data_IF_772262805828
#
_entry.id   IF_772262805828
#
_cell.length_a   1.000
_cell.length_b   1.000
_cell.length_c   1.000
_cell.angle_alpha   90.00
_cell.angle_beta   90.00
_cell.angle_gamma   90.00
#
_symmetry.space_group_name_H-M   'P 1'
#
loop_
_entity.id
_entity.type
_entity.pdbx_description
1 polymer ?
#
# COMPACT_ATOMS: atom_id res chain seq x y z
N UNK A 1 -1.80 -30.85 -2.26
CA UNK A 1 -3.36 -29.90 -2.36
C UNK A 1 -3.13 -29.27 -0.31
N UNK A 2 -2.91 -27.96 -0.26
CA UNK A 2 -2.72 -27.59 0.91
C UNK A 2 -4.51 -26.99 1.35
N UNK A 3 -5.20 -27.68 2.03
CA UNK A 3 -6.58 -27.76 2.49
C UNK A 3 -6.56 -26.31 3.46
N UNK A 4 -5.92 -25.06 3.19
CA UNK A 4 -6.56 -24.18 4.39
C UNK A 4 -6.39 -22.66 3.20
N UNK A 5 -7.87 -23.34 2.38
CA UNK A 5 -7.87 -21.70 1.50
C UNK A 5 -8.91 -21.65 2.48
N UNK A 6 -8.66 -19.73 2.68
CA UNK A 6 -9.03 -19.41 3.36
C UNK A 6 -10.75 -18.89 2.97
N UNK A 7 -11.76 -19.57 3.75
CA UNK A 7 -13.00 -19.81 3.30
C UNK A 7 -13.63 -18.29 3.66
N UNK A 8 -12.69 -17.27 4.03
CA UNK A 8 -13.83 -16.23 4.37
C UNK A 8 -14.59 -15.53 3.23
N UNK A 9 -16.02 -15.65 3.48
CA UNK A 9 -16.70 -15.13 2.81
C UNK A 9 -17.15 -13.07 2.67
N UNK A 10 -17.04 -12.72 1.70
CA UNK A 10 -17.52 -11.03 1.88
C UNK A 10 -19.02 -11.08 1.93
N UNK A 11 -19.10 -10.22 3.28
CA UNK A 11 -20.57 -9.82 3.89
C UNK A 11 -20.82 -8.67 3.82
N UNK A 12 -22.18 -8.17 3.59
CA UNK A 12 -22.40 -7.03 3.61
C UNK A 12 -23.05 -6.63 1.98
N UNK A 13 -23.34 -5.86 1.35
CA UNK A 13 -23.47 -4.84 0.26
C UNK A 13 -22.66 -5.03 -0.65
N UNK A 14 -21.76 -6.45 -0.80
CA UNK A 14 -20.92 -6.49 -2.33
C UNK A 14 -21.56 -7.37 -3.48
N UNK A 15 -21.08 -6.73 -4.31
CA UNK A 15 -21.10 -7.02 -5.66
C UNK A 15 -19.97 -7.17 -6.87
N UNK A 16 -19.98 -7.91 -7.53
CA UNK A 16 -19.51 -7.71 -8.84
C UNK A 16 -18.06 -9.02 -8.02
N UNK A 17 -16.71 -9.19 -9.03
CA UNK A 17 -15.42 -9.59 -9.35
C UNK A 17 -14.19 -8.93 -8.60
N UNK A 18 -14.02 -9.50 -7.10
CA UNK A 18 -12.70 -8.49 -6.49
C UNK A 18 -11.35 -9.44 -6.70
N UNK A 19 -10.73 -8.84 -7.42
CA UNK A 19 -9.03 -9.44 -7.25
C UNK A 19 -8.29 -8.81 -6.15
N UNK A 20 -7.10 -9.24 -5.98
CA UNK A 20 -6.61 -8.82 -4.59
C UNK A 20 -5.26 -9.51 -4.65
N UNK A 21 -4.21 -8.89 -4.90
CA UNK A 21 -2.67 -9.08 -4.24
C UNK A 21 -2.61 -9.21 -3.02
N UNK A 22 -1.75 -9.87 -2.25
CA UNK A 22 -1.54 -10.04 -0.89
C UNK A 22 0.18 -10.43 -0.55
N UNK A 23 0.75 -9.70 0.46
CA UNK A 23 2.37 -10.03 0.63
C UNK A 23 1.99 -11.14 1.65
N UNK A 24 1.19 -11.61 2.37
CA UNK A 24 0.95 -12.67 3.49
C UNK A 24 2.41 -12.27 4.22
N UNK A 25 2.28 -11.73 5.44
CA UNK A 25 3.46 -11.88 6.83
C UNK A 25 3.42 -12.56 7.38
N UNK A 26 2.05 -13.66 7.28
CA UNK A 26 2.19 -14.42 8.28
C UNK A 26 1.83 -15.89 7.55
N UNK A 27 1.15 -15.53 6.38
CA UNK A 27 0.91 -16.33 5.44
C UNK A 27 1.60 -16.53 4.05
N UNK A 28 1.53 -17.08 3.15
CA UNK A 28 1.94 -17.55 1.87
C UNK A 28 1.93 -15.82 1.09
N UNK A 29 2.46 -15.24 0.04
CA UNK A 29 1.72 -13.83 -0.64
C UNK A 29 1.00 -14.88 -1.75
N UNK A 30 -0.27 -13.78 -2.34
CA UNK A 30 -0.96 -14.75 -2.93
C UNK A 30 -2.04 -13.88 -4.08
N UNK A 31 -2.35 -14.25 -4.46
CA UNK A 31 -3.51 -13.49 -5.71
C UNK A 31 -5.09 -14.56 -5.19
N UNK A 32 -5.72 -13.79 -4.89
CA UNK A 32 -7.11 -13.86 -4.37
C UNK A 32 -8.28 -13.02 -5.27
N UNK A 33 -8.98 -14.34 -5.37
CA UNK A 33 -10.64 -13.87 -6.62
C UNK A 33 -11.58 -14.01 -5.89
N UNK A 34 -12.32 -13.13 -5.47
CA UNK A 34 -13.77 -13.23 -4.77
C UNK A 34 -14.94 -13.17 -5.93
N UNK A 35 -15.06 -13.64 -6.09
CA UNK A 35 -16.48 -14.15 -7.27
C UNK A 35 -17.63 -13.15 -6.43
N UNK A 36 -18.96 -12.81 -7.81
CA UNK A 36 -20.04 -12.09 -7.09
C UNK A 36 -20.73 -12.58 -6.09
N UNK A 37 -20.56 -13.62 -5.26
CA UNK A 37 -21.62 -14.25 -4.51
C UNK A 37 -20.45 -13.83 -3.15
N UNK A 38 -19.40 -13.39 -3.22
CA UNK A 38 -18.47 -12.81 -1.61
C UNK A 38 -17.33 -14.03 -1.13
N UNK A 39 -17.57 -15.27 -2.06
CA UNK A 39 -17.03 -16.51 -2.02
C UNK A 39 -15.51 -16.40 -2.71
N UNK A 40 -14.79 -16.82 -2.17
CA UNK A 40 -13.40 -17.09 -3.01
C UNK A 40 -13.28 -17.91 -4.07
N UNK A 41 -13.00 -17.75 -5.26
CA UNK A 41 -12.84 -18.42 -6.37
C UNK A 41 -11.92 -18.86 -6.98
N UNK A 42 -10.67 -18.28 -6.52
CA UNK A 42 -9.36 -18.52 -7.05
C UNK A 42 -8.60 -17.78 -6.35
N UNK A 43 -7.36 -18.98 -6.34
CA UNK A 43 -5.94 -18.37 -5.38
C UNK A 43 -4.99 -19.09 -5.85
N UNK A 44 -4.03 -18.41 -6.11
CA UNK A 44 -2.69 -18.43 -6.59
C UNK A 44 -1.33 -17.98 -5.65
N UNK A 45 -0.22 -18.86 -5.20
CA UNK A 45 0.52 -18.53 -4.31
C UNK A 45 1.78 -19.05 -5.24
N UNK A 46 2.18 -19.09 -6.23
CA UNK A 46 3.32 -19.26 -7.10
C UNK A 46 4.40 -18.48 -6.74
N UNK A 47 4.30 -17.07 -6.92
CA UNK A 47 5.65 -15.96 -6.22
C UNK A 47 5.19 -15.84 -4.58
N UNK A 48 6.40 -15.71 -4.32
CA UNK A 48 6.96 -14.95 -2.90
C UNK A 48 6.51 -13.88 -3.26
N UNK A 49 5.90 -12.81 -3.85
CA UNK A 49 5.25 -11.91 -3.87
C UNK A 49 4.83 -11.67 -5.04
N UNK A 50 3.87 -10.57 -4.77
CA UNK A 50 2.51 -10.30 -5.38
C UNK A 50 2.27 -8.60 -5.04
N UNK A 51 2.37 -7.78 -6.42
CA UNK A 51 2.45 -6.55 -6.07
C UNK A 51 0.71 -6.04 -6.72
N UNK A 52 1.01 -5.22 -7.83
CA UNK A 52 -0.07 -4.69 -8.50
C UNK A 52 -1.13 -5.75 -9.96
N UNK A 53 -1.72 -5.63 -9.56
CA UNK A 53 -2.92 -6.34 -10.77
C UNK A 53 -4.17 -5.59 -11.24
N UNK A 54 -3.91 -5.67 -12.87
CA UNK A 54 -4.78 -4.74 -13.42
C UNK A 54 -5.80 -5.27 -14.39
N UNK A 55 -7.14 -5.09 -14.55
CA UNK A 55 -7.73 -5.91 -15.48
C UNK A 55 -7.51 -5.54 -17.34
N UNK A 56 -7.21 -6.91 -17.57
CA UNK A 56 -6.74 -6.78 -19.07
C UNK A 56 -7.89 -5.80 -20.33
N UNK A 57 -7.62 -5.03 -20.91
CA UNK A 57 -8.57 -4.27 -21.62
C UNK A 57 -8.93 -5.25 -22.27
N UNK A 58 -10.22 -5.01 -22.74
CA UNK A 58 -11.43 -5.66 -23.80
C UNK A 58 -11.57 -7.03 -23.03
N UNK A 59 -10.76 -7.86 -21.76
CA UNK A 59 -11.42 -8.95 -21.42
C UNK A 59 -12.43 -8.97 -19.98
N UNK A 60 -13.10 -9.88 -20.05
CA UNK A 60 -13.89 -9.92 -18.55
C UNK A 60 -13.01 -10.54 -16.95
N UNK A 61 -12.31 -11.76 -17.61
CA UNK A 61 -11.53 -12.63 -16.57
C UNK A 61 -10.11 -12.97 -16.95
N UNK A 62 -9.44 -11.50 -17.19
CA UNK A 62 -8.13 -11.59 -17.37
C UNK A 62 -7.37 -10.67 -16.78
N UNK A 63 -6.38 -10.98 -15.94
CA UNK A 63 -5.72 -10.10 -15.07
C UNK A 63 -4.74 -10.13 -15.43
N UNK A 64 -3.93 -8.95 -15.75
CA UNK A 64 -2.69 -8.76 -15.34
C UNK A 64 -1.63 -8.25 -13.85
N UNK A 65 -0.38 -8.71 -13.87
CA UNK A 65 -0.07 -8.45 -12.09
C UNK A 65 1.23 -8.46 -12.22
N UNK A 66 1.80 -7.91 -11.48
CA UNK A 66 3.41 -7.89 -11.16
C UNK A 66 3.67 -8.97 -9.79
N UNK A 67 4.62 -9.73 -10.08
CA UNK A 67 5.39 -10.80 -8.80
C UNK A 67 6.55 -10.92 -8.86
N UNK A 68 7.30 -11.15 -7.78
CA UNK A 68 8.38 -11.50 -7.60
C UNK A 68 8.47 -13.04 -6.91
N UNK A 69 9.69 -13.90 -7.72
CA UNK A 69 10.12 -15.30 -6.75
C UNK A 69 11.35 -14.84 -6.51
N UNK A 70 12.14 -15.54 -5.34
CA UNK A 70 13.53 -15.78 -4.39
C UNK A 70 14.01 -16.77 -4.93
N UNK A 71 15.09 -17.19 -5.60
CA UNK A 71 16.10 -17.80 -5.89
C UNK A 71 17.36 -18.42 -5.45
N UNK A 72 17.62 -19.70 -4.95
CA UNK A 72 18.70 -19.91 -4.16
C UNK A 72 19.88 -20.62 -5.26
N UNK A 73 20.58 -20.57 -4.77
CA UNK A 73 21.90 -21.59 -5.55
C UNK A 73 21.90 -20.82 -7.62
N UNK A 74 22.02 -21.95 -8.36
CA UNK A 74 21.76 -21.34 -10.01
C UNK A 74 20.68 -20.76 -9.65
N UNK A 75 20.24 -20.45 -10.86
CA UNK A 75 20.85 -19.19 -11.57
C UNK A 75 21.89 -18.20 -10.93
N UNK A 76 21.89 -18.12 -9.69
CA UNK A 76 22.22 -16.77 -8.93
C UNK A 76 23.86 -17.09 -9.51
N UNK A 77 24.38 -16.14 -10.74
CA UNK A 77 25.90 -16.33 -10.39
C UNK A 77 26.55 -15.47 -9.96
N UNK A 78 26.26 -14.19 -9.28
CA UNK A 78 26.91 -13.26 -8.39
C UNK A 78 26.88 -13.93 -6.72
N UNK A 79 26.48 -14.76 -6.59
CA UNK A 79 25.51 -15.21 -5.02
C UNK A 79 24.84 -15.83 -4.92
N UNK A 80 24.75 -16.40 -3.77
CA UNK A 80 23.74 -17.64 -3.19
C UNK A 80 22.34 -17.67 -3.60
N UNK A 81 22.10 -16.50 -3.31
CA UNK A 81 20.43 -15.94 -3.33
C UNK A 81 20.51 -14.92 -4.07
N UNK A 82 19.44 -14.79 -5.37
CA UNK A 82 18.96 -13.85 -5.82
C UNK A 82 17.16 -13.73 -6.13
N UNK A 83 16.53 -12.74 -7.26
CA UNK A 83 15.35 -12.92 -7.18
C UNK A 83 14.99 -12.96 -8.76
N UNK A 84 13.82 -12.83 -9.30
CA UNK A 84 13.26 -12.42 -10.47
C UNK A 84 11.74 -11.80 -10.37
N UNK A 85 11.78 -10.72 -11.28
CA UNK A 85 10.27 -10.05 -11.28
C UNK A 85 9.69 -10.25 -12.81
N UNK A 86 8.42 -10.85 -12.94
CA UNK A 86 7.74 -10.74 -14.18
C UNK A 86 6.64 -9.96 -14.10
N UNK A 87 5.97 -9.71 -15.19
CA UNK A 87 4.54 -9.01 -15.58
C UNK A 87 4.10 -10.18 -16.23
N UNK A 88 2.78 -11.24 -15.52
CA UNK A 88 2.03 -11.80 -16.39
C UNK A 88 0.50 -12.02 -16.37
N UNK A 89 0.49 -12.74 -17.44
CA UNK A 89 -1.01 -12.48 -17.77
C UNK A 89 -1.73 -13.87 -16.72
N UNK A 90 -2.99 -14.11 -16.32
CA UNK A 90 -3.59 -15.10 -15.68
C UNK A 90 -5.29 -14.93 -16.41
N UNK A 91 -6.00 -15.99 -17.09
CA UNK A 91 -7.02 -15.83 -17.22
C UNK A 91 -7.86 -16.60 -16.29
N UNK A 92 -8.34 -15.96 -15.18
CA UNK A 92 -9.58 -15.94 -13.85
C UNK A 92 -10.16 -17.82 -14.53
N UNK A 93 -10.85 -17.73 -15.97
CA UNK A 93 -11.76 -18.70 -15.89
C UNK A 93 -11.17 -20.10 -16.09
N UNK A 94 -9.91 -19.86 -16.67
CA UNK A 94 -8.74 -21.39 -17.33
C UNK A 94 -8.18 -21.73 -16.15
N UNK A 95 -7.53 -20.72 -15.48
CA UNK A 95 -7.08 -20.66 -14.65
C UNK A 95 -4.87 -20.44 -15.22
N UNK A 96 -5.23 -20.51 -16.53
CA UNK A 96 -3.91 -19.81 -17.50
C UNK A 96 -3.41 -19.27 -17.36
N UNK A 97 -1.70 -19.26 -17.02
CA UNK A 97 -0.69 -17.76 -17.02
C UNK A 97 0.02 -17.80 -18.14
N UNK A 98 0.19 -16.46 -18.49
CA UNK A 98 1.07 -16.34 -20.08
C UNK A 98 2.48 -15.25 -19.47
N UNK A 99 3.27 -15.70 -19.16
CA UNK A 99 4.82 -14.55 -18.71
C UNK A 99 4.80 -13.62 -19.57
N UNK A 100 4.25 -12.56 -20.03
CA UNK A 100 4.64 -11.14 -20.49
C UNK A 100 6.30 -10.85 -20.94
N UNK A 101 6.85 -10.66 -19.30
CA UNK A 101 8.21 -10.43 -19.55
C UNK A 101 8.45 -10.90 -18.25
N UNK A 102 10.01 -10.93 -17.67
CA UNK A 102 10.78 -11.62 -17.11
C UNK A 102 12.37 -10.95 -16.97
N UNK A 103 12.69 -10.62 -15.78
CA UNK A 103 13.77 -10.14 -15.51
C UNK A 103 14.56 -10.94 -14.31
N UNK A 104 15.91 -11.26 -14.27
CA UNK A 104 16.46 -11.90 -13.20
C UNK A 104 17.10 -10.25 -12.52
N UNK A 105 17.38 -10.61 -11.05
CA UNK A 105 17.55 -8.97 -10.21
C UNK A 105 19.05 -10.03 -9.23
N UNK A 106 19.82 -8.87 -8.70
CA UNK A 106 21.22 -9.61 -8.06
C UNK A 106 20.76 -9.99 -6.88
N UNK A 107 19.90 -9.57 -5.87
CA UNK A 107 19.04 -9.59 -4.45
C UNK A 107 17.61 -9.58 -4.27
N UNK A 108 17.73 -10.48 -3.25
CA UNK A 108 15.97 -10.96 -2.64
C UNK A 108 15.49 -10.10 -2.26
N UNK A 109 15.69 -8.33 -1.89
CA UNK A 109 15.17 -7.67 -1.36
C UNK A 109 15.74 -6.24 -1.92
N UNK A 110 14.52 -5.16 -2.11
CA UNK A 110 14.65 -4.35 -2.34
C UNK A 110 15.04 -4.50 -4.06
N UNK A 111 14.28 -5.40 -4.97
CA UNK A 111 14.98 -5.50 -6.14
C UNK A 111 13.70 -6.13 -6.93
N UNK A 112 12.54 -5.78 -6.48
CA UNK A 112 11.01 -6.16 -7.47
C UNK A 112 10.71 -5.29 -8.09
N UNK A 113 9.97 -4.93 -9.22
CA UNK A 113 9.10 -4.13 -9.69
C UNK A 113 7.53 -4.23 -8.71
N UNK A 114 7.50 -2.92 -8.43
CA UNK A 114 6.21 -2.86 -7.50
C UNK A 114 5.08 -2.66 -8.53
N UNK A 115 5.43 -2.32 -9.68
CA UNK A 115 4.13 -1.96 -10.27
C UNK A 115 4.72 -1.86 -12.23
N UNK A 116 3.68 -2.36 -12.92
CA UNK A 116 3.63 -2.17 -14.70
C UNK A 116 2.43 -1.92 -15.10
N UNK A 117 1.95 -0.53 -15.88
CA UNK A 117 1.20 -0.38 -16.23
C UNK A 117 1.56 -0.38 -17.53
N UNK A 118 0.64 -0.47 -18.48
CA UNK A 118 0.00 -1.16 -19.93
C UNK A 118 0.12 0.48 -20.72
N UNK A 119 0.93 0.28 -21.66
CA UNK A 119 0.84 1.36 -22.83
C UNK A 119 0.15 1.00 -23.83
N UNK A 120 0.67 -0.19 -24.32
CA UNK A 120 -0.40 -0.43 -25.84
C UNK A 120 0.29 -2.04 -25.85
N UNK A 121 -0.19 -2.58 -26.94
CA UNK A 121 -0.65 -4.07 -27.20
C UNK A 121 0.88 -4.78 -26.66
N UNK A 122 2.25 -4.05 -26.57
CA UNK A 122 2.92 -5.21 -26.49
C UNK A 122 3.87 -3.93 -25.39
N UNK A 123 3.76 -2.70 -25.54
CA UNK A 123 4.95 -1.98 -24.57
C UNK A 123 4.08 -1.70 -22.90
N UNK A 124 5.10 -1.89 -21.99
CA UNK A 124 4.49 -1.93 -20.78
C UNK A 124 5.50 -1.06 -19.95
N UNK A 125 5.29 0.15 -18.94
CA UNK A 125 5.89 0.79 -18.37
C UNK A 125 6.00 0.15 -16.76
N UNK A 126 7.08 0.62 -16.30
CA UNK A 126 7.70 -0.11 -15.24
C UNK A 126 8.40 0.31 -14.17
N UNK A 127 7.76 0.35 -12.47
CA UNK A 127 8.19 0.54 -11.16
C UNK A 127 9.26 0.22 -11.17
N UNK A 128 10.79 -0.15 -11.08
CA UNK A 128 12.14 -0.79 -10.78
C UNK A 128 13.17 0.30 -9.60
N UNK A 129 12.06 -0.77 -8.29
CA UNK A 129 13.62 -0.29 -7.37
C UNK A 129 14.57 -0.31 -6.94
N UNK A 130 14.85 -1.78 -7.75
CA UNK A 130 16.59 -2.19 -7.79
C UNK A 130 17.61 -0.75 -8.23
N UNK A 131 16.97 -0.35 -9.11
CA UNK A 131 17.97 0.64 -10.21
C UNK A 131 17.32 1.95 -9.95
N UNK A 132 16.10 1.95 -9.18
CA UNK A 132 15.81 3.54 -9.13
C UNK A 132 14.99 4.48 -10.23
N UNK A 133 14.81 3.46 -10.97
CA UNK A 133 14.10 4.13 -12.23
C UNK A 133 12.86 3.50 -12.79
N UNK A 134 12.15 3.99 -14.15
CA UNK A 134 11.31 3.83 -14.90
C UNK A 134 11.97 3.22 -15.66
N UNK A 135 11.39 2.26 -16.43
CA UNK A 135 11.63 2.04 -18.19
C UNK A 135 10.48 1.45 -18.78
N UNK A 136 10.25 1.41 -20.34
CA UNK A 136 9.12 0.69 -21.11
C UNK A 136 10.30 -0.20 -21.63
N UNK A 137 9.34 -1.42 -21.45
CA UNK A 137 9.59 -2.85 -22.27
C UNK A 137 8.46 -3.03 -22.97
N UNK A 138 9.31 -3.60 -24.52
CA UNK A 138 8.38 -4.16 -25.25
C UNK A 138 8.51 -5.45 -25.28
N UNK A 139 7.55 -6.24 -24.85
CA UNK A 139 7.13 -7.68 -23.91
C UNK A 139 7.81 -8.56 -25.18
N UNK A 140 7.07 -8.34 -26.45
CA UNK A 140 7.29 -9.26 -27.74
C UNK A 140 8.90 -9.20 -28.05
N UNK A 141 9.44 -8.29 -27.69
CA UNK A 141 10.80 -8.78 -28.10
C UNK A 141 12.19 -8.40 -27.02
N UNK A 142 11.33 -8.08 -25.94
CA UNK A 142 12.34 -7.97 -24.55
C UNK A 142 13.27 -6.76 -24.75
N UNK A 143 13.05 -5.50 -25.21
CA UNK A 143 13.73 -4.55 -25.39
C UNK A 143 12.89 -3.98 -24.96
N UNK A 144 14.01 -2.88 -23.98
CA UNK A 144 14.11 -1.75 -23.07
C UNK A 144 14.20 -0.44 -24.21
N UNK A 145 12.57 -0.13 -24.32
CA UNK A 145 12.84 1.28 -25.82
C UNK A 145 12.87 2.56 -24.75
N UNK A 146 12.72 2.47 -23.53
CA UNK A 146 13.33 3.70 -22.77
C UNK A 146 13.35 3.94 -21.54
N UNK A 147 13.76 4.97 -21.06
CA UNK A 147 13.98 4.75 -19.66
C UNK A 147 14.55 6.00 -18.69
N UNK A 148 13.84 6.24 -17.62
CA UNK A 148 14.20 7.14 -16.59
C UNK A 148 14.62 6.74 -15.36
N UNK A 149 15.83 7.58 -14.84
CA UNK A 149 16.84 7.44 -13.73
C UNK A 149 16.37 8.39 -12.81
N UNK A 150 16.21 8.15 -11.76
CA UNK A 150 16.01 9.02 -10.64
C UNK A 150 17.03 9.76 -9.56
N UNK A 151 18.16 9.71 -10.56
CA UNK A 151 19.86 9.83 -10.03
C UNK A 151 19.99 11.33 -11.30
N UNK A 152 18.90 11.38 -12.18
CA UNK A 152 19.34 12.47 -13.38
C UNK A 152 18.47 13.69 -13.12
N UNK A 153 17.69 13.79 -11.46
CA UNK A 153 17.01 14.08 -10.86
C UNK A 153 17.06 14.54 -9.81
N UNK A 154 17.01 13.57 -8.89
CA UNK A 154 16.83 14.09 -7.75
C UNK A 154 18.47 13.92 -6.64
N UNK A 155 18.68 14.60 -5.85
CA UNK A 155 19.89 14.89 -5.45
C UNK A 155 20.12 13.44 -4.42
N UNK A 156 21.02 12.74 -4.16
CA UNK A 156 21.54 11.75 -3.81
C UNK A 156 21.28 11.82 -2.34
N UNK A 157 21.27 12.62 -1.58
CA UNK A 157 21.08 13.02 -0.07
C UNK A 157 19.76 12.80 0.48
N UNK A 158 18.78 13.15 -0.82
CA UNK A 158 17.13 12.97 -0.30
C UNK A 158 16.58 11.14 -0.23
N UNK A 159 15.82 11.58 0.20
CA UNK A 159 14.91 9.65 0.77
C UNK A 159 16.27 8.92 1.39
N UNK A 160 16.00 7.76 1.32
CA UNK A 160 16.95 6.40 2.25
C UNK A 160 18.52 6.68 1.56
N UNK A 161 18.75 6.51 2.20
CA UNK A 161 20.53 6.19 1.90
C UNK A 161 20.78 5.53 0.46
N UNK A 162 20.84 6.62 -0.07
CA UNK A 162 22.12 5.52 -1.56
C UNK A 162 23.10 4.80 -1.16
N UNK A 163 23.14 3.63 -1.57
CA UNK A 163 22.39 3.24 -2.97
C UNK A 163 20.95 2.16 -2.79
N UNK A 164 21.13 1.78 -1.42
CA UNK A 164 20.06 0.95 -1.13
C UNK A 164 18.28 1.66 -0.71
N UNK A 165 17.67 1.03 -1.52
CA UNK A 165 16.05 1.75 -1.74
C UNK A 165 15.50 2.70 -1.37
N UNK A 166 17.19 3.60 -2.12
CA UNK A 166 17.03 4.92 -2.29
C UNK A 166 15.55 5.85 -2.52
N UNK A 167 14.80 5.70 -3.26
CA UNK A 167 13.99 6.50 -3.84
C UNK A 167 12.73 5.67 -4.07
N UNK A 168 12.69 4.28 -3.91
CA UNK A 168 11.57 3.06 -3.91
C UNK A 168 10.39 3.31 -4.37
N UNK A 169 10.41 3.95 -6.15
CA UNK A 169 9.40 3.91 -6.51
C UNK A 169 8.06 2.89 -7.00
N UNK A 170 7.55 3.09 -6.41
CA UNK A 170 6.42 2.03 -5.85
C UNK A 170 5.29 1.86 -6.58
N UNK A 171 5.32 2.86 -7.47
CA UNK A 171 4.21 2.98 -8.46
C UNK A 171 4.37 3.69 -9.88
N UNK A 172 3.42 3.51 -11.24
CA UNK A 172 4.15 3.97 -12.60
C UNK A 172 1.92 3.74 -13.08
N UNK A 173 1.59 4.93 -13.74
CA UNK A 173 0.46 5.03 -14.46
C UNK A 173 0.61 6.25 -15.93
N UNK A 174 0.12 5.18 -16.34
CA UNK A 174 -0.18 6.23 -18.21
C UNK A 174 -1.39 6.99 -18.13
N UNK A 175 -1.44 8.38 -17.90
CA UNK A 175 -2.00 9.46 -18.29
C UNK A 175 -2.79 9.87 -19.34
N UNK A 176 -4.05 9.82 -19.67
CA UNK A 176 -4.07 10.28 -20.46
C UNK A 176 -3.27 11.08 -21.75
N UNK A 177 -2.99 12.21 -21.12
CA UNK A 177 -1.99 12.63 -21.76
C UNK A 177 -0.91 12.21 -22.59
N UNK A 178 -0.65 11.24 -22.66
CA UNK A 178 0.97 9.91 -21.93
C UNK A 178 2.05 10.50 -21.72
N UNK A 179 1.69 11.36 -20.66
CA UNK A 179 2.45 11.31 -19.46
C UNK A 179 2.82 10.40 -18.78
N UNK A 180 3.68 9.23 -18.16
CA UNK A 180 3.77 8.67 -16.88
C UNK A 180 3.76 9.83 -15.36
N UNK A 181 3.11 8.84 -14.60
CA UNK A 181 2.67 9.38 -12.96
C UNK A 181 3.81 7.96 -12.38
N UNK A 182 4.62 8.94 -11.65
CA UNK A 182 5.22 7.68 -10.39
C UNK A 182 5.07 8.52 -9.09
N UNK A 183 4.99 7.32 -8.35
CA UNK A 183 5.35 7.60 -6.73
C UNK A 183 6.96 7.17 -6.51
N UNK A 184 6.86 8.41 -5.98
CA UNK A 184 8.51 8.36 -5.89
C UNK A 184 8.31 8.42 -4.30
N UNK A 185 8.18 7.22 -3.50
CA UNK A 185 7.65 6.92 -1.98
C UNK A 185 8.82 7.38 -0.94
N UNK A 186 9.95 6.87 -0.90
CA UNK A 186 11.20 7.40 -0.48
C UNK A 186 11.04 8.82 -0.34
N UNK A 187 10.20 10.23 -0.91
CA UNK A 187 10.79 11.55 -1.17
C UNK A 187 9.55 11.85 -0.85
N UNK A 188 8.21 11.70 -0.84
CA UNK A 188 7.18 11.91 -0.31
C UNK A 188 6.51 12.98 -1.62
N UNK A 189 6.75 12.23 -2.82
CA UNK A 189 6.52 12.88 -4.21
C UNK A 189 5.06 12.16 -4.79
N UNK A 190 4.67 12.48 -5.76
CA UNK A 190 4.43 12.03 -6.89
C UNK A 190 4.90 13.02 -8.17
N UNK A 191 5.10 12.73 -9.09
CA UNK A 191 5.94 13.65 -10.29
C UNK A 191 4.78 12.90 -11.88
N UNK A 192 5.17 13.61 -12.67
CA UNK A 192 5.00 13.70 -14.16
C UNK A 192 6.06 13.17 -14.82
N UNK A 193 6.02 12.16 -15.64
CA UNK A 193 7.45 12.12 -16.32
C UNK A 193 7.03 12.31 -17.67
N UNK A 194 7.18 13.34 -18.53
CA UNK A 194 7.39 13.18 -20.09
C UNK A 194 8.70 12.44 -21.06
N UNK A 195 8.31 11.51 -21.58
CA UNK A 195 9.85 10.43 -22.18
C UNK A 195 9.88 11.66 -23.04
N UNK A 196 10.22 12.59 -23.61
CA UNK A 196 10.92 13.50 -23.92
C UNK A 196 11.67 14.77 -23.29
N UNK A 197 11.17 15.18 -21.90
CA UNK A 197 11.58 16.37 -21.51
C UNK A 197 12.19 15.75 -20.12
N UNK A 198 11.41 14.60 -19.79
CA UNK A 198 11.51 14.18 -18.40
C UNK A 198 10.55 14.81 -17.08
N UNK A 199 10.84 14.96 -16.14
CA UNK A 199 10.05 15.46 -14.92
C UNK A 199 9.73 16.83 -15.45
N UNK A 200 7.79 16.77 -15.75
CA UNK A 200 7.15 18.10 -15.61
C UNK A 200 7.13 18.67 -14.16
N UNK A 201 8.25 19.57 -13.66
CA UNK A 201 7.93 20.15 -12.52
C UNK A 201 6.46 20.95 -12.02
N UNK A 202 6.45 21.32 -12.92
CA UNK A 202 5.00 22.00 -12.24
C UNK A 202 3.81 21.44 -11.82
N UNK A 203 4.15 20.03 -12.62
CA UNK A 203 2.88 18.94 -11.77
C UNK A 203 3.44 17.72 -10.60
N UNK A 204 4.30 18.26 -10.27
CA UNK A 204 4.97 17.40 -9.14
C UNK A 204 3.46 17.68 -7.54
N UNK A 205 3.65 16.95 -6.74
CA UNK A 205 2.11 16.64 -5.91
C UNK A 205 3.84 15.89 -4.54
N UNK A 206 3.54 17.07 -3.72
CA UNK A 206 4.35 16.41 -2.13
C UNK A 206 5.48 17.04 -2.23
N UNK A 207 6.43 17.13 -1.43
CA UNK A 207 7.97 17.72 -1.46
C UNK A 207 8.26 16.45 -0.23
N UNK A 208 10.02 16.65 -0.33
CA UNK A 208 10.55 15.76 0.88
C UNK A 208 10.17 16.34 2.19
N UNK A 209 10.21 15.76 3.27
CA UNK A 209 9.99 15.70 4.63
C UNK A 209 8.81 16.54 4.69
N UNK A 210 7.96 16.79 3.92
CA UNK A 210 6.73 17.72 4.03
C UNK A 210 5.52 16.52 4.60
N UNK A 211 5.39 15.69 5.50
CA UNK A 211 4.82 14.49 6.09
C UNK A 211 3.31 15.14 6.26
N UNK A 212 2.63 16.63 6.23
CA UNK A 212 1.29 17.13 5.94
C UNK A 212 0.94 16.92 4.81
N UNK A 213 1.72 16.67 3.91
CA UNK A 213 0.99 16.68 2.28
C UNK A 213 1.07 15.30 2.05
N UNK A 214 2.27 14.43 1.97
CA UNK A 214 2.44 13.00 1.39
C UNK A 214 3.29 12.62 2.66
N UNK A 215 3.61 11.13 3.09
CA UNK A 215 4.04 10.96 3.70
C UNK A 215 4.10 9.14 3.12
N UNK A 216 5.39 8.59 2.45
CA UNK A 216 5.72 7.34 2.06
C UNK A 216 4.37 6.52 1.42
N UNK A 217 3.99 7.41 0.21
CA UNK A 217 2.93 6.94 -0.28
C UNK A 217 2.42 6.01 -1.02
N UNK A 218 2.02 5.27 -1.38
CA UNK A 218 1.66 4.41 -2.48
C UNK A 218 0.35 4.37 -3.65
N UNK A 219 0.26 4.06 -4.74
CA UNK A 219 -0.77 3.47 -5.51
C UNK A 219 -1.52 4.72 -5.45
N UNK A 220 -0.76 5.97 -6.75
CA UNK A 220 -1.72 6.85 -6.69
C UNK A 220 -2.31 7.13 -8.03
N UNK A 221 -3.89 7.63 -7.94
CA UNK A 221 -4.38 6.63 -9.17
C UNK A 221 -4.47 8.53 -9.81
N UNK A 222 -4.67 8.91 -11.18
CA UNK A 222 -4.80 9.85 -11.84
C UNK A 222 -6.22 9.59 -12.24
N UNK A 223 -6.98 10.71 -11.74
CA UNK A 223 -8.57 11.02 -12.41
C UNK A 223 -8.06 12.70 -13.49
N UNK A 224 -8.48 11.87 -14.95
CA UNK A 224 -8.12 13.12 -16.01
C UNK A 224 -9.63 14.26 -15.83
N UNK A 225 -9.31 15.37 -17.09
CA UNK A 225 -9.96 16.44 -16.66
C UNK A 225 -11.57 16.17 -17.42
N UNK A 226 -12.07 15.17 -17.93
CA UNK A 226 -13.27 14.13 -18.18
C UNK A 226 -13.97 13.94 -17.28
N UNK A 227 -13.43 13.57 -16.26
CA UNK A 227 -13.88 12.99 -14.85
C UNK A 227 -13.86 14.13 -13.55
N UNK A 228 -13.75 15.05 -13.85
CA UNK A 228 -13.61 15.83 -12.79
C UNK A 228 -12.70 16.88 -12.21
N UNK A 229 -11.55 16.15 -13.15
CA UNK A 229 -9.58 16.03 -12.79
C UNK A 229 -9.50 17.56 -13.27
N UNK A 230 -8.00 17.75 -13.70
CA UNK A 230 -7.23 16.52 -13.25
C UNK A 230 -7.25 16.42 -11.52
N UNK A 231 -6.95 15.48 -11.05
CA UNK A 231 -6.91 14.80 -9.44
C UNK A 231 -6.03 14.00 -9.59
N UNK A 232 -5.65 13.56 -8.36
CA UNK A 232 -4.77 12.24 -8.07
C UNK A 232 -5.55 11.81 -6.59
N UNK A 233 -5.80 10.74 -6.37
CA UNK A 233 -6.11 9.56 -5.62
C UNK A 233 -4.98 8.93 -4.99
N UNK A 234 -4.84 8.88 -3.54
CA UNK A 234 -3.07 8.23 -3.43
C UNK A 234 -3.80 8.04 -1.77
N UNK A 235 -3.34 6.18 -1.77
CA UNK A 235 -3.36 5.73 0.14
C UNK A 235 -1.68 6.75 0.56
N UNK A 236 -2.36 7.62 1.34
CA UNK A 236 -0.94 8.03 2.19
C UNK A 236 -0.60 7.47 3.28
N UNK A 237 0.05 6.54 3.21
CA UNK A 237 0.21 5.51 3.94
C UNK A 237 0.87 5.64 5.47
N UNK A 238 1.97 6.61 5.35
CA UNK A 238 1.95 6.63 7.30
C UNK A 238 1.24 7.28 8.04
N UNK A 239 0.72 8.36 6.92
CA UNK A 239 -0.67 9.24 7.98
C UNK A 239 -1.80 8.33 7.93
N UNK A 240 -1.83 7.21 7.38
CA UNK A 240 -2.98 5.98 7.78
C UNK A 240 -4.29 7.11 6.89
N UNK A 241 -4.70 7.21 5.57
CA UNK A 241 -5.80 8.03 5.29
C UNK A 241 -5.53 7.59 4.09
N UNK A 242 -6.64 7.89 3.31
CA UNK A 242 -6.92 7.99 1.53
C UNK A 242 -7.33 9.34 1.54
N UNK A 243 -6.11 10.16 0.26
CA UNK A 243 -6.86 11.23 0.39
C UNK A 243 -6.81 11.40 -1.35
N UNK A 244 -7.44 13.00 -1.60
CA UNK A 244 -7.77 12.85 -3.15
C UNK A 244 -7.31 14.45 -3.51
N UNK A 245 -6.22 14.70 -4.05
CA UNK A 245 -5.43 16.41 -4.88
C UNK A 245 -6.27 16.28 -5.76
N UNK A 246 -6.65 17.54 -5.99
CA UNK A 246 -7.22 17.84 -7.09
C UNK A 246 -6.45 19.23 -7.69
N UNK A 247 -5.94 19.20 -9.32
CA UNK A 247 -5.15 20.54 -9.45
C UNK A 247 -5.61 21.40 -10.05
N UNK A 248 -6.33 22.99 -9.48
CA UNK A 248 -6.49 23.97 -9.87
C UNK A 248 -5.84 25.36 -9.99
N UNK A 249 -5.58 26.00 -10.84
CA UNK A 249 -4.60 27.46 -10.99
C UNK A 249 -3.38 26.93 -11.05
N UNK A 250 -2.59 25.57 -11.78
CA UNK A 250 -1.39 25.24 -11.50
C UNK A 250 -0.75 25.00 -10.26
N UNK A 251 -1.79 24.34 -9.13
CA UNK A 251 -1.46 24.01 -7.90
C UNK A 251 -2.13 22.67 -7.19
N UNK A 252 -1.89 21.87 -6.76
CA UNK A 252 -2.18 21.10 -6.09
C UNK A 252 -2.73 21.55 -4.59
N UNK A 253 -4.42 21.40 -4.75
CA UNK A 253 -5.30 21.01 -3.49
C UNK A 253 -5.76 19.42 -2.69
N UNK A 254 -5.94 19.51 -1.40
CA UNK A 254 -6.67 18.59 -0.95
C UNK A 254 -8.12 19.00 -0.73
N UNK A 255 -8.22 18.26 -1.66
CA UNK A 255 -10.29 18.25 -1.85
C UNK A 255 -10.87 17.23 -1.06
N UNK A 256 -10.60 16.14 -0.68
CA UNK A 256 -11.09 14.83 -0.10
C UNK A 256 -10.04 14.02 0.51
N UNK A 257 -10.61 13.44 1.95
CA UNK A 257 -9.94 12.81 2.71
C UNK A 257 -11.11 11.52 3.39
N UNK A 258 -10.18 10.06 3.49
CA UNK A 258 -11.00 8.99 4.07
C UNK A 258 -9.85 8.45 5.32
N UNK A 259 -10.20 8.73 6.61
CA UNK A 259 -9.83 7.21 7.86
C UNK A 259 -10.84 6.80 8.60
N UNK A 260 -10.65 5.94 9.18
CA UNK A 260 -10.95 5.48 9.99
C UNK A 260 -10.05 5.09 11.19
N UNK A 261 -10.88 4.52 12.35
CA UNK A 261 -9.94 4.02 13.42
C UNK A 261 -9.21 2.58 13.01
N UNK A 262 -9.65 1.84 12.27
CA UNK A 262 -8.65 0.48 11.59
C UNK A 262 -8.02 0.54 10.81
N UNK A 263 -7.44 1.80 9.83
CA UNK A 263 -7.13 2.24 8.96
C UNK A 263 -5.77 2.35 9.47
N UNK A 264 -4.49 1.53 8.69
CA UNK A 264 -3.26 1.61 8.97
C UNK A 264 -2.47 1.03 8.05
N UNK A 265 -1.44 2.01 7.14
CA UNK A 265 -0.86 1.57 6.70
C UNK A 265 -1.37 1.04 5.04
N UNK A 266 -2.59 1.98 4.60
CA UNK A 266 -3.00 1.64 3.26
C UNK A 266 -1.90 1.76 2.06
N UNK A 267 -2.48 0.98 1.00
CA UNK A 267 -1.59 1.02 0.01
C UNK A 267 -2.04 1.01 -1.54
N UNK A 268 -3.88 1.26 -1.03
CA UNK A 268 -4.07 1.20 -2.72
C UNK A 268 -5.90 1.93 -2.16
N UNK A 269 -5.75 2.80 -3.38
CA UNK A 269 -7.80 2.94 -3.16
C UNK A 269 -8.13 3.31 -4.95
N UNK A 270 -9.26 3.13 -5.08
CA UNK A 270 -9.59 3.24 -6.37
C UNK A 270 -11.15 3.98 -5.96
N UNK A 271 -10.90 4.86 -7.41
CA UNK A 271 -12.76 5.43 -7.40
C UNK A 271 -13.36 4.89 -8.36
N UNK A 272 -14.27 3.91 -7.94
CA UNK A 272 -14.95 3.54 -8.89
C UNK A 272 -16.33 3.98 -10.07
N UNK A 273 -16.75 3.34 -10.86
CA UNK A 273 -17.44 4.41 -11.50
C UNK A 273 -18.79 4.65 -11.34
N UNK A 274 -19.48 3.82 -9.78
CA UNK A 274 -20.67 4.22 -9.20
C UNK A 274 -20.17 4.89 -7.98
N UNK A 275 -19.01 5.79 -8.24
CA UNK A 275 -18.41 7.00 -7.07
C UNK A 275 -18.86 5.78 -5.48
N UNK A 276 -18.27 4.71 -5.47
CA UNK A 276 -17.53 4.24 -4.58
C UNK A 276 -15.91 4.50 -4.59
N UNK A 277 -15.29 3.48 -3.41
CA UNK A 277 -13.96 3.58 -3.15
C UNK A 277 -13.82 2.30 -2.32
N UNK A 278 -12.65 1.75 -3.32
CA UNK A 278 -12.34 0.71 -3.03
C UNK A 278 -11.03 1.00 -2.30
N UNK A 279 -10.49 0.05 -1.76
CA UNK A 279 -9.16 0.34 -0.70
C UNK A 279 -8.98 -0.71 0.04
N UNK A 280 -7.39 -1.33 -0.49
CA UNK A 280 -6.88 -2.22 0.08
C UNK A 280 -5.76 -1.39 1.58
N UNK A 281 -6.17 -1.60 2.96
CA UNK A 281 -5.62 -1.49 4.29
C UNK A 281 -4.49 -2.19 4.81
N UNK A 282 -3.49 -2.18 3.90
CA UNK A 282 -2.70 -3.52 4.09
C UNK A 282 -1.90 -4.04 5.25
N UNK A 283 -1.40 -3.14 6.56
CA UNK A 283 -1.73 -3.31 7.86
C UNK A 283 -2.64 -3.58 8.84
N UNK A 284 -4.35 -2.92 8.16
CA UNK A 284 -5.09 -2.88 8.89
C UNK A 284 -5.86 -4.41 8.10
N UNK A 285 -4.81 -5.13 7.64
CA UNK A 285 -5.12 -6.48 7.25
C UNK A 285 -6.89 -6.63 6.42
N UNK A 286 -7.12 -5.45 5.45
CA UNK A 286 -8.43 -5.56 5.13
C UNK A 286 -8.62 -5.08 3.48
N UNK A 287 -9.46 -5.63 2.71
CA UNK A 287 -9.91 -4.50 1.95
C UNK A 287 -11.35 -4.19 1.97
N UNK A 288 -11.44 -3.42 1.62
CA UNK A 288 -13.34 -2.90 2.18
C UNK A 288 -13.46 -1.77 0.94
N UNK A 289 -14.61 -1.91 0.62
CA UNK A 289 -15.27 -0.91 0.15
C UNK A 289 -16.03 0.51 0.47
N UNK A 290 -15.68 1.89 0.29
CA UNK A 290 -16.79 2.98 0.78
C UNK A 290 -17.79 3.31 -0.45
N UNK A 291 -18.81 3.23 0.56
CA UNK A 291 -19.94 4.10 -0.38
C UNK A 291 -19.54 5.70 -0.47
N UNK A 292 -20.50 6.44 -1.06
CA UNK A 292 -19.93 8.02 -1.47
C UNK A 292 -20.68 8.58 -0.45
N UNK A 293 -21.10 8.51 0.99
CA UNK A 293 -21.21 9.02 2.00
C UNK A 293 -19.90 8.90 3.22
N UNK A 294 -18.99 7.71 2.67
CA UNK A 294 -17.78 7.48 3.26
C UNK A 294 -18.27 6.38 4.26
N UNK A 295 -19.31 5.41 4.46
CA UNK A 295 -19.70 4.23 5.11
C UNK A 295 -19.21 2.87 4.26
N UNK A 296 -18.48 2.22 5.31
CA UNK A 296 -18.34 1.03 4.99
C UNK A 296 -19.42 -0.08 4.42
N UNK A 297 -19.50 -0.14 2.68
CA UNK A 297 -20.44 -0.82 2.56
C UNK A 297 -20.26 -2.87 2.87
N UNK A 298 -18.86 -3.08 2.70
CA UNK A 298 -18.20 -4.35 3.16
C UNK A 298 -16.97 -4.25 3.48
N UNK A 299 -16.51 -5.43 4.10
CA UNK A 299 -15.04 -5.48 3.99
C UNK A 299 -14.55 -6.80 4.48
N UNK A 300 -13.58 -7.26 3.79
CA UNK A 300 -12.89 -8.83 4.35
C UNK A 300 -11.06 -8.76 4.80
N UNK A 301 -11.24 -9.43 5.51
CA UNK A 301 -10.13 -10.00 5.92
C UNK A 301 -9.33 -10.54 4.59
N UNK A 302 -7.95 -9.17 4.76
CA UNK A 302 -7.10 -10.24 4.12
C UNK A 302 -5.65 -9.93 4.54
N UNK A 303 -4.44 -11.09 4.81
CA UNK A 303 -2.79 -10.70 5.16
C UNK A 303 -2.54 -9.91 4.69
N UNK A 304 -1.98 -8.92 5.01
CA UNK A 304 -1.45 -7.71 4.13
C UNK A 304 -1.86 -7.51 2.69
N UNK A 305 -2.95 -7.04 2.38
CA UNK A 305 -3.30 -6.83 1.02
C UNK A 305 -2.23 -5.79 0.33
N UNK A 306 -1.96 -5.84 -0.96
CA UNK A 306 -1.20 -4.69 -1.87
C UNK A 306 -2.29 -4.24 -1.95
N UNK A 307 -2.84 -4.50 -2.97
CA UNK A 307 -3.80 -4.01 -4.16
C UNK A 307 -5.07 -4.82 -4.26
N UNK A 308 -6.02 -4.18 -4.76
CA UNK A 308 -7.15 -4.79 -4.83
C UNK A 308 -8.00 -4.29 -5.89
N UNK A 309 -8.29 -4.60 -7.65
CA UNK A 309 -8.95 -4.36 -8.65
C UNK A 309 -10.68 -5.62 -8.33
N UNK A 310 -11.50 -3.82 -8.94
CA UNK A 310 -13.32 -4.73 -9.13
C UNK A 310 -12.90 -4.55 -10.65
N UNK A 311 -13.22 -6.41 -11.14
CA UNK A 311 -13.21 -6.51 -12.61
C UNK A 311 -14.37 -5.72 -12.96
N UNK A 312 -14.31 -5.34 -14.25
CA UNK A 312 -15.51 -4.45 -15.30
C UNK A 312 -15.31 -3.08 -15.15
N UNK A 313 -14.54 -2.55 -13.68
CA UNK A 313 -14.88 -0.95 -13.43
C UNK A 313 -13.91 -0.01 -14.09
N UNK A 314 -12.72 -0.96 -14.94
CA UNK A 314 -11.81 -0.54 -15.90
C UNK A 314 -10.56 -0.87 -14.80
N UNK A 315 -9.19 -0.16 -15.12
CA UNK A 315 -8.07 -0.16 -14.37
C UNK A 315 -7.71 0.44 -13.23
N UNK A 316 -7.27 0.74 -12.06
CA UNK A 316 -7.32 1.90 -11.10
C UNK A 316 -8.23 2.44 -11.15
N UNK A 317 -8.50 3.90 -10.57
CA UNK A 317 -9.09 5.12 -10.91
C UNK A 317 -9.93 5.31 -12.07
N UNK A 318 -9.87 4.54 -13.40
CA UNK A 318 -10.37 5.07 -14.87
C UNK A 318 -11.32 4.93 -15.02
N UNK A 319 -12.65 4.49 -14.47
CA UNK A 319 -14.01 4.83 -14.78
C UNK A 319 -14.91 5.61 -13.43
N UNK A 320 -14.02 6.17 -12.47
CA UNK A 320 -14.09 6.91 -11.34
C UNK A 320 -13.86 8.19 -11.93
N UNK A 321 -14.80 9.04 -10.83
CA UNK A 321 -14.88 10.47 -10.76
C UNK A 321 -14.40 11.21 -9.47
N UNK A 322 -14.03 12.54 -9.62
CA UNK A 322 -13.17 12.87 -8.65
C UNK A 322 -14.20 13.36 -6.94
N UNK A 323 -13.91 13.35 -6.09
CA UNK A 323 -14.82 13.61 -4.99
C UNK A 323 -15.35 14.92 -4.94
N UNK A 324 -14.96 15.66 -5.33
CA UNK A 324 -15.50 17.02 -5.51
C UNK A 324 -16.20 17.14 -6.72
N UNK A 325 -16.69 16.42 -8.42
CA UNK A 325 -17.69 16.44 -9.00
C UNK A 325 -18.87 15.30 -8.19
N UNK A 326 -18.06 14.60 -7.36
CA UNK A 326 -19.53 13.56 -7.11
C UNK A 326 -20.24 14.36 -5.47
N UNK A 327 -19.18 15.19 -5.46
CA UNK A 327 -19.89 16.06 -3.70
C UNK A 327 -19.50 14.96 -2.96
N UNK A 328 -18.48 14.30 -2.44
CA UNK A 328 -18.17 13.07 -1.36
C UNK A 328 -17.58 14.02 -0.23
N UNK A 329 -18.35 13.65 0.99
CA UNK A 329 -17.76 14.25 1.75
C UNK A 329 -16.42 13.76 2.70
N UNK A 330 -15.68 14.39 3.49
CA UNK A 330 -14.18 14.39 3.96
C UNK A 330 -14.71 13.19 4.81
N UNK A 331 -14.17 12.23 5.44
CA UNK A 331 -14.26 11.85 6.92
C UNK A 331 -12.77 11.06 7.63
N UNK A 332 -12.68 12.36 8.27
CA UNK A 332 -11.52 12.18 9.86
C UNK A 332 -12.25 11.71 10.95
N UNK A 333 -10.57 11.01 11.30
CA UNK A 333 -10.78 11.10 12.99
C UNK A 333 -10.80 11.78 13.77
N UNK A 334 -10.74 12.90 13.36
CA UNK A 334 -10.51 14.04 14.20
C UNK A 334 -12.22 14.77 14.43
N UNK A 335 -13.18 14.43 14.41
CA UNK A 335 -14.48 14.37 15.12
C UNK A 335 -15.32 15.77 14.15
N UNK A 336 -15.77 15.61 13.03
CA UNK A 336 -16.98 16.14 13.30
C UNK A 336 -18.08 15.13 12.22
N UNK A 337 -17.72 14.26 11.99
CA UNK A 337 -19.18 13.28 11.13
C UNK A 337 -18.82 11.98 12.58
N UNK A 338 -18.12 12.00 13.43
CA UNK A 338 -18.36 10.84 14.42
C UNK A 338 -19.77 11.00 15.47
N UNK A 339 -20.70 12.31 15.41
CA UNK A 339 -21.22 12.92 16.32
C UNK A 339 -22.54 11.50 15.78
N UNK A 340 -23.43 11.12 14.62
CA UNK A 340 -23.74 10.26 14.20
C UNK A 340 -24.15 8.98 14.20
N UNK A 341 -22.53 8.03 14.86
CA UNK A 341 -22.01 7.14 15.10
C UNK A 341 -21.96 6.45 16.03
N UNK A 342 -22.19 7.24 17.21
CA UNK A 342 -21.34 7.79 18.21
C UNK A 342 -22.19 6.30 19.62
N UNK A 343 -23.76 6.59 19.36
CA UNK A 343 -24.88 5.76 19.77
C UNK A 343 -24.09 3.98 20.18
N UNK A 344 -23.44 3.62 19.36
CA UNK A 344 -23.56 2.01 19.02
C UNK A 344 -21.81 1.44 19.69
N UNK A 345 -21.02 2.27 19.72
CA UNK A 345 -19.66 1.80 19.69
C UNK A 345 -19.28 1.34 21.24
N UNK A 346 -18.86 0.18 21.11
CA UNK A 346 -18.37 0.08 22.94
C UNK A 346 -17.53 0.57 23.29
N UNK A 347 -17.80 1.72 24.70
CA UNK A 347 -16.59 1.92 25.71
C UNK A 347 -15.21 1.40 25.44
N UNK A 348 -14.67 0.22 24.84
CA UNK A 348 -13.41 -0.44 25.18
C UNK A 348 -13.13 0.61 23.65
N UNK A 349 -13.69 0.16 22.83
CA UNK A 349 -13.61 0.84 21.28
C UNK A 349 -12.80 2.61 21.27
N UNK A 350 -14.03 3.43 22.42
CA UNK A 350 -13.79 4.51 22.09
C UNK A 350 -11.98 4.59 22.86
N UNK A 351 -12.39 3.93 23.69
CA UNK A 351 -11.00 4.29 24.85
C UNK A 351 -9.81 4.05 24.20
N UNK A 352 -9.60 2.89 23.29
CA UNK A 352 -8.44 2.21 22.40
C UNK A 352 -8.23 3.61 21.36
N UNK A 353 -9.61 4.14 20.88
CA UNK A 353 -9.54 5.13 19.42
C UNK A 353 -8.94 6.38 20.40
N UNK A 354 -9.09 7.10 21.89
CA UNK A 354 -8.80 7.99 22.29
C UNK A 354 -7.17 7.96 22.68
N UNK A 355 -6.51 6.49 23.55
CA UNK A 355 -4.99 6.23 22.96
C UNK A 355 -4.23 6.05 22.29
N UNK A 356 -4.97 5.88 20.83
CA UNK A 356 -4.37 6.17 19.04
C UNK A 356 -4.35 6.91 19.00
N UNK A 357 -5.07 8.07 19.35
CA UNK A 357 -4.77 9.19 18.81
C UNK A 357 -3.83 10.40 20.06
N UNK A 358 -3.96 9.78 21.01
CA UNK A 358 -2.55 10.23 21.82
C UNK A 358 -1.06 10.38 20.98
N UNK A 359 -1.31 9.49 20.66
CA UNK A 359 0.11 8.82 19.73
C UNK A 359 0.63 9.27 18.46
N UNK A 360 1.90 9.50 17.96
CA UNK A 360 1.96 10.16 16.72
C UNK A 360 1.74 8.39 15.91
N UNK A 361 1.23 8.56 14.40
CA UNK A 361 1.10 7.99 13.57
C UNK A 361 2.06 6.84 13.50
N UNK A 362 3.45 7.62 13.36
CA UNK A 362 4.80 6.97 12.72
C UNK A 362 5.00 5.69 14.14
N UNK A 363 4.71 6.74 15.68
CA UNK A 363 5.12 5.70 16.31
C UNK A 363 4.16 4.49 16.67
N UNK A 364 3.23 4.16 16.18
CA UNK A 364 2.29 3.03 15.99
C UNK A 364 2.40 2.36 15.17
N UNK A 365 2.73 2.75 13.48
CA UNK A 365 3.34 2.26 12.36
C UNK A 365 4.28 1.36 12.88
N UNK A 366 5.97 1.98 13.72
CA UNK A 366 6.93 1.14 14.06
C UNK A 366 6.60 0.47 14.74
N UNK A 367 5.82 0.06 15.96
CA UNK A 367 6.12 -0.55 16.74
C UNK A 367 5.22 -2.11 16.31
N UNK A 368 3.91 -1.50 15.54
CA UNK A 368 3.26 -2.66 15.01
C UNK A 368 4.54 -3.41 13.81
N UNK A 369 5.09 -2.54 12.78
CA UNK A 369 5.95 -2.86 11.85
C UNK A 369 6.60 -3.89 12.47
N UNK A 370 7.21 -4.34 13.67
CA UNK A 370 8.00 -5.27 14.38
C UNK A 370 7.76 -6.40 14.90
N UNK A 371 6.36 -6.03 15.36
CA UNK A 371 5.62 -6.72 15.67
C UNK A 371 4.74 -8.39 15.07
N UNK A 372 4.46 -9.31 15.67
CA UNK A 372 3.38 -10.35 14.83
C UNK A 372 2.49 -9.52 14.27
N UNK A 373 1.53 -9.77 13.22
CA UNK A 373 0.76 -9.72 12.22
C UNK A 373 -0.54 -9.88 13.26
N UNK A 374 -0.64 -10.79 13.82
CA UNK A 374 -1.96 -10.79 14.98
C UNK A 374 -2.00 -9.77 16.60
N UNK A 375 -1.06 -9.00 15.95
CA UNK A 375 -0.52 -8.07 16.85
C UNK A 375 -1.53 -6.61 16.72
N UNK A 376 -2.61 -6.35 17.08
CA UNK A 376 -3.32 -5.21 16.26
C UNK A 376 -2.72 -3.70 17.62
N UNK A 377 -2.99 -3.03 17.40
CA UNK A 377 -3.34 -2.00 18.33
C UNK A 377 -3.81 -1.79 20.05
N UNK A 378 -4.92 -2.29 19.37
CA UNK A 378 -6.16 -3.18 20.67
C UNK A 378 -5.19 -3.87 21.54
N UNK A 379 -4.64 -5.14 21.24
CA UNK A 379 -3.40 -5.76 22.21
C UNK A 379 -2.78 -4.85 23.10
N UNK A 380 -1.68 -4.18 22.23
CA UNK A 380 -0.57 -3.29 22.52
C UNK A 380 -1.33 -2.42 23.63
N UNK A 381 -2.41 -2.06 23.76
CA UNK A 381 -3.20 -1.13 24.72
C UNK A 381 -3.44 -1.83 25.70
N UNK A 382 -4.08 -3.49 25.51
CA UNK A 382 -4.48 -4.18 26.95
C UNK A 382 -3.17 -4.57 27.47
N UNK A 383 -1.98 -4.87 26.55
CA UNK A 383 -0.61 -5.59 27.53
C UNK A 383 -0.05 -4.13 27.85
N UNK A 384 -0.09 -3.24 27.51
CA UNK A 384 0.61 -2.09 28.12
C UNK A 384 -0.61 -1.37 29.42
N UNK A 385 -2.00 -1.65 29.21
CA UNK A 385 -2.61 -1.40 30.94
C UNK A 385 -2.18 -2.53 31.78
N UNK A 386 -2.29 -3.33 31.66
CA UNK A 386 -1.53 -4.44 32.17
C UNK A 386 -0.65 -4.36 32.78
N UNK A 387 0.33 -3.62 31.62
CA UNK A 387 1.88 -3.68 32.14
C UNK A 387 1.79 -2.36 33.65
N UNK A 388 1.06 -1.84 33.10
CA UNK A 388 0.90 -0.91 34.44
C UNK A 388 0.20 -0.72 35.57
N UNK A 389 -1.08 -1.92 35.33
CA UNK A 389 -1.45 -2.19 36.46
C UNK A 389 -0.68 -3.08 37.07
N UNK A 390 0.26 -4.52 36.71
CA UNK A 390 1.29 -4.61 37.63
C UNK A 390 2.62 -3.89 38.01
N UNK A 391 3.00 -2.87 37.46
CA UNK A 391 4.32 -1.47 37.98
C UNK A 391 3.07 -1.14 38.99
N UNK A 392 2.21 -0.59 38.97
CA UNK A 392 1.19 0.32 40.21
C UNK A 392 1.27 -0.45 41.55
N UNK A 393 0.69 -1.87 40.84
CA UNK A 393 1.00 -3.14 42.06
C UNK A 393 2.19 -3.51 42.58
N UNK A 394 3.17 -3.53 42.07
CA UNK A 394 4.40 -3.72 42.68
C UNK A 394 5.14 -2.46 42.91
N UNK A 395 4.64 -1.56 42.70
CA UNK A 395 5.20 -0.01 43.17
C UNK A 395 4.33 -0.03 44.57
N UNK A 396 3.33 -0.16 44.66
CA UNK A 396 2.34 -0.24 46.30
C UNK A 396 3.04 -1.67 47.08
N UNK A 397 3.36 -2.79 46.54
CA UNK A 397 4.16 -3.44 47.32
C UNK A 397 5.30 -3.07 47.69
N UNK A 398 6.59 -2.40 47.08
CA UNK A 398 7.27 -1.83 47.42
C UNK A 398 7.40 -0.90 48.38
N UNK A 399 6.33 0.28 48.28
CA UNK A 399 6.05 1.01 49.06
C UNK A 399 5.45 0.68 50.55
N UNK A 400 4.75 -0.71 50.40
CA UNK A 400 4.10 -1.41 52.35
C UNK A 400 5.44 -2.18 52.56
N UNK A 401 6.57 -2.72 51.85
CA UNK A 401 7.56 -3.66 52.23
C UNK A 401 8.46 -2.52 53.05
N UNK A 402 9.20 -3.46 54.09
CA UNK A 402 10.25 -3.07 54.56
C UNK A 402 11.73 -2.87 53.87
N UNK A 403 11.42 -3.12 52.15
CA UNK A 403 13.13 -3.56 51.49
C UNK A 403 13.20 -1.83 51.11
N UNK A 404 14.76 -2.06 51.13
CA UNK A 404 15.26 -0.81 50.54
C UNK A 404 15.83 -1.08 48.85
N UNK A 405 14.80 -0.62 47.88
CA UNK A 405 16.41 -0.87 46.78
C UNK A 405 17.72 -0.02 46.95
N UNK A 406 18.70 -0.80 46.70
CA UNK A 406 20.15 0.08 46.77
C UNK A 406 21.00 -0.42 45.76
N UNK A 407 20.64 0.30 44.56
CA UNK A 407 21.87 0.15 43.41
C UNK A 407 22.81 0.39 43.29
N UNK A 408 23.56 -0.61 43.43
CA UNK A 408 25.36 -0.93 43.38
C UNK A 408 25.78 -0.92 42.06
N UNK A 409 26.47 -0.59 41.33
CA UNK A 409 27.28 -0.70 40.17
C UNK A 409 27.61 -1.94 40.21
N UNK A 410 27.26 -3.00 39.31
CA UNK A 410 27.40 -4.32 39.25
C UNK A 410 29.09 -5.05 38.70
N UNK A 411 29.86 -3.95 38.44
CA UNK A 411 31.30 -4.31 38.25
C UNK A 411 32.26 -2.99 38.67
N UNK A 412 32.73 -4.08 39.70
CA UNK A 412 34.11 -3.21 40.33
C UNK A 412 35.14 -3.53 39.39
N UNK A 413 36.19 -2.21 38.57
CA UNK A 413 36.89 -2.85 37.71
C UNK A 413 38.26 -2.46 39.37
N UNK A 414 38.89 -3.43 39.60
CA UNK A 414 40.40 -3.62 40.57
C UNK A 414 41.17 -3.59 39.32
N UNK A 415 42.13 -1.62 39.57
CA UNK A 415 43.76 -1.58 38.93
C UNK A 415 44.34 -2.85 39.80
N UNK A 416 44.41 -4.08 38.94
CA UNK A 416 45.81 -4.50 39.66
C UNK A 416 47.27 -3.16 39.92
N UNK A 417 47.89 -3.60 40.68
CA UNK A 417 48.77 -2.89 40.87
C UNK A 417 50.03 -2.99 39.86
#
# INVERSE_FOLDING_TARGET
GDSSVDQRTIAGDYSGTTVITAHGDTEKSKLLVYGPDGGVQYVNSTYDRYFDVDPEPGTKNTVTYTAAMHVYGAPCQAGEKCSYSVIEQLNLTTGETNVLYKQYRPNIHNSRWHDADRIDEDRWVVADIAFDRVFIVNTTTGIVDWSWNAQNHFDMKTGNPYPEDWTHINDVEVTEGGQIMISVRNQDRIVFLDQKTGVVEDRTLGEEDNYSVLYEQHNPDYIDAERGGPAVLVADSHNNRIVEFQRSNGRWMQTWEWTDAEMQWPRDADRLPDGNTLISDSSGNRVLELGPDGDVLWSVTVDTPYEAEKLGTGDESAGGQTAQALGLPSKTTDGTAAESQSSGRPLTLQFLLFVRNLLPALAVNAVLYVLPTWVHFAELAVIGGLGLVVLSWAYLEYRWSRFSLRFGRPVRLDRGD
#
